data_IF_720099266302
#
_entry.id   IF_720099266302
#
_cell.length_a   1.000
_cell.length_b   1.000
_cell.length_c   1.000
_cell.angle_alpha   90.00
_cell.angle_beta   90.00
_cell.angle_gamma   90.00
#
_symmetry.space_group_name_H-M   'P 1'
#
loop_
_entity.id
_entity.type
_entity.pdbx_description
1 polymer ?
#
# COMPACT_ATOMS: atom_id res chain seq x y z
N UNK A 1 20.54 -0.06 -0.19
CA UNK A 1 19.14 0.62 0.11
C UNK A 1 18.34 0.91 -0.71
N UNK A 2 17.16 0.05 -1.19
CA UNK A 2 16.30 0.67 -2.10
C UNK A 2 15.56 2.05 -1.83
N UNK A 3 16.21 2.87 -2.41
CA UNK A 3 15.26 4.30 -1.75
C UNK A 3 14.24 4.07 -2.44
N UNK A 4 13.35 4.49 -1.23
CA UNK A 4 11.66 4.71 -0.93
C UNK A 4 11.22 6.03 -1.06
N UNK A 5 12.21 7.08 -1.72
CA UNK A 5 11.55 8.38 -2.26
C UNK A 5 10.41 8.16 -2.91
N UNK A 6 9.96 7.31 -3.61
CA UNK A 6 8.89 7.34 -4.99
C UNK A 6 7.64 6.69 -4.29
N UNK A 7 7.29 6.60 -2.96
CA UNK A 7 6.39 6.12 -2.35
C UNK A 7 5.26 7.24 -2.06
N UNK A 8 6.12 8.84 -2.02
CA UNK A 8 5.47 10.23 -1.88
C UNK A 8 5.15 10.98 -2.32
N UNK A 9 4.58 10.58 -3.49
CA UNK A 9 4.11 11.32 -4.77
C UNK A 9 2.46 11.10 -4.46
N UNK A 10 1.75 12.39 -4.73
CA UNK A 10 0.58 12.58 -4.65
C UNK A 10 -0.35 12.54 -6.19
N UNK A 11 -0.80 11.99 -6.39
CA UNK A 11 -1.67 11.32 -7.76
C UNK A 11 -2.09 13.00 -8.62
N UNK A 12 -1.76 12.85 -9.46
CA UNK A 12 -1.71 13.74 -11.03
C UNK A 12 -3.07 13.86 -11.22
N UNK A 13 -4.30 12.79 -11.31
CA UNK A 13 -5.59 13.03 -11.52
C UNK A 13 -6.21 12.11 -10.56
N UNK A 14 -7.41 11.85 -10.60
CA UNK A 14 -8.40 11.28 -9.91
C UNK A 14 -8.41 9.91 -9.87
N UNK A 15 -8.19 9.06 -8.90
CA UNK A 15 -8.56 7.61 -9.07
C UNK A 15 -9.29 6.85 -9.93
N UNK A 16 -8.65 6.00 -10.92
CA UNK A 16 -9.39 5.07 -11.91
C UNK A 16 -9.92 4.32 -10.23
N UNK A 17 -11.28 3.93 -10.28
CA UNK A 17 -11.60 2.68 -9.23
C UNK A 17 -11.91 1.29 -10.80
N UNK A 18 -10.99 0.42 -10.13
CA UNK A 18 -10.83 -0.76 -10.98
C UNK A 18 -11.93 -1.96 -10.66
N UNK A 19 -12.23 -2.10 -9.20
CA UNK A 19 -13.09 -2.69 -8.61
C UNK A 19 -14.13 -2.19 -7.28
N UNK A 20 -15.38 -2.38 -7.54
CA UNK A 20 -15.98 -1.97 -6.21
C UNK A 20 -16.66 -3.75 -5.57
N UNK A 21 -16.51 -3.80 -4.17
CA UNK A 21 -16.91 -5.15 -3.54
C UNK A 21 -18.33 -5.28 -3.13
N UNK A 22 -19.04 -3.51 -2.78
CA UNK A 22 -20.01 -3.59 -2.26
C UNK A 22 -20.80 -2.45 -2.45
N UNK A 23 -20.31 -1.85 -3.38
CA UNK A 23 -20.48 -0.23 -3.51
C UNK A 23 -19.72 0.80 -2.78
N UNK A 24 -18.49 0.66 -1.81
CA UNK A 24 -17.30 0.97 -1.87
C UNK A 24 -16.03 0.93 -2.80
N UNK A 25 -15.58 1.48 -2.68
CA UNK A 25 -14.21 1.71 -3.84
C UNK A 25 -12.91 0.74 -3.23
N UNK A 26 -12.77 -0.56 -3.65
CA UNK A 26 -12.15 -1.30 -3.21
C UNK A 26 -10.42 -1.39 -3.66
N UNK A 27 -10.63 -1.16 -5.32
CA UNK A 27 -9.15 -1.12 -5.34
C UNK A 27 -9.07 0.64 -6.68
N UNK A 28 -8.01 1.15 -6.32
CA UNK A 28 -7.61 2.50 -6.90
C UNK A 28 -6.23 2.35 -7.74
N UNK A 29 -6.69 2.85 -9.00
CA UNK A 29 -5.20 3.18 -9.91
C UNK A 29 -5.04 4.44 -10.09
N UNK A 30 -4.11 4.97 -9.53
CA UNK A 30 -4.10 6.95 -9.46
C UNK A 30 -2.25 6.84 -10.34
N UNK A 31 -2.20 8.03 -11.40
CA UNK A 31 -0.94 8.13 -11.55
C UNK A 31 -0.68 9.38 -10.80
N UNK A 32 1.17 9.33 -11.06
CA UNK A 32 2.17 9.80 -10.16
C UNK A 32 2.65 11.20 -11.10
N UNK A 33 3.67 12.47 -10.21
CA UNK A 33 4.09 13.39 -10.99
C UNK A 33 5.54 12.59 -11.69
N UNK A 34 6.10 11.91 -11.66
CA UNK A 34 7.18 10.98 -12.20
C UNK A 34 6.89 10.06 -13.50
N UNK A 35 5.42 10.04 -13.73
CA UNK A 35 5.36 8.85 -15.15
C UNK A 35 4.94 8.04 -14.15
N UNK A 36 4.70 7.74 -13.17
CA UNK A 36 4.92 6.21 -12.45
C UNK A 36 3.48 6.49 -12.17
N UNK A 37 2.59 4.86 -11.32
CA UNK A 37 0.98 5.26 -10.97
C UNK A 37 1.40 4.15 -9.57
N UNK A 38 0.25 4.77 -9.10
CA UNK A 38 0.05 3.78 -7.38
C UNK A 38 -1.24 2.99 -7.39
N UNK A 39 -1.32 1.72 -7.27
CA UNK A 39 -2.28 0.69 -7.10
C UNK A 39 -2.51 0.57 -5.36
N UNK A 40 -3.79 1.42 -4.94
CA UNK A 40 -4.11 1.34 -3.52
C UNK A 40 -5.38 0.19 -3.86
N UNK A 41 -5.25 -0.77 -2.42
CA UNK A 41 -6.24 -2.10 -2.31
C UNK A 41 -6.79 -1.49 -0.77
N UNK A 42 -8.26 -1.41 -0.48
CA UNK A 42 -9.06 -1.62 0.73
C UNK A 42 -9.25 -2.84 1.10
N UNK A 43 -9.13 -3.48 1.99
CA UNK A 43 -9.55 -5.17 2.41
C UNK A 43 -11.04 -4.32 3.56
N UNK A 44 -12.16 -4.06 3.20
CA UNK A 44 -13.11 -3.37 4.25
C UNK A 44 -13.81 -4.90 4.78
N UNK A 45 -13.72 -6.24 4.18
CA UNK A 45 -15.12 -7.38 4.42
C UNK A 45 -14.30 -8.22 5.64
N UNK A 46 -13.17 -8.32 5.98
CA UNK A 46 -12.98 -8.88 6.89
C UNK A 46 -12.32 -8.17 8.34
N UNK A 47 -11.90 -6.66 8.06
CA UNK A 47 -11.69 -5.71 9.28
C UNK A 47 -12.54 -4.29 8.89
N UNK A 48 -13.12 -4.45 10.47
CA UNK A 48 -13.82 -3.07 10.76
C UNK A 48 -13.23 -2.10 11.15
N UNK A 49 -11.94 -1.99 11.11
CA UNK A 49 -10.76 -0.88 11.12
C UNK A 49 -10.46 -1.00 9.49
N UNK A 50 -10.24 -0.05 8.89
CA UNK A 50 -9.35 0.07 7.17
C UNK A 50 -8.35 -0.26 7.30
N UNK A 51 -8.00 -1.02 6.55
CA UNK A 51 -6.56 -2.24 6.38
C UNK A 51 -6.74 -1.67 4.83
N UNK A 52 -5.30 -1.74 4.50
CA UNK A 52 -5.09 -1.94 2.72
C UNK A 52 -3.50 -2.12 2.32
N UNK A 53 -3.54 -2.21 1.17
CA UNK A 53 -2.00 -2.18 0.76
C UNK A 53 -1.91 -1.12 -0.20
N UNK A 54 -1.20 -0.63 -0.39
CA UNK A 54 -0.11 0.34 -1.52
C UNK A 54 1.08 -0.36 -2.24
N UNK A 55 1.11 -0.40 -3.59
CA UNK A 55 2.27 -0.75 -4.92
C UNK A 55 2.17 0.18 -5.23
N UNK A 56 3.45 0.67 -6.15
CA UNK A 56 3.78 0.97 -6.87
C UNK A 56 3.97 0.54 -8.14
N UNK A 57 3.86 1.09 -9.36
CA UNK A 57 3.44 0.50 -10.72
C UNK A 57 4.52 1.68 -11.88
N UNK A 58 5.57 1.26 -12.41
CA UNK A 58 5.99 1.85 -13.65
C UNK A 58 4.60 1.71 -14.97
N UNK A 59 4.68 3.03 -15.62
CA UNK A 59 3.97 2.95 -16.74
C UNK A 59 2.92 1.44 -17.29
N UNK A 60 4.36 0.49 -17.63
CA UNK A 60 4.05 -0.85 -18.31
C UNK A 60 3.13 -1.39 -17.54
N UNK A 61 3.82 -1.93 -15.83
CA UNK A 61 2.57 -2.24 -14.76
C UNK A 61 1.61 -1.65 -15.11
N UNK A 62 1.46 -0.65 -14.60
CA UNK A 62 0.00 0.41 -14.66
C UNK A 62 -0.91 0.07 -15.68
N UNK A 63 -0.71 -0.11 -17.02
CA UNK A 63 -0.99 -0.45 -18.30
C UNK A 63 -1.23 -2.00 -18.11
N UNK A 64 -0.94 -2.93 -17.56
CA UNK A 64 -0.86 -4.59 -17.65
C UNK A 64 -2.53 -4.30 -16.40
N UNK A 65 -2.14 -3.97 -15.64
CA UNK A 65 -3.50 -3.29 -14.78
C UNK A 65 -4.53 -2.96 -15.12
N UNK A 66 -4.56 -1.69 -15.94
CA UNK A 66 -5.38 -1.31 -16.47
C UNK A 66 -6.22 -2.65 -17.64
N UNK A 67 -5.65 -2.96 -18.17
CA UNK A 67 -5.48 -4.04 -19.48
C UNK A 67 -6.05 -5.39 -18.70
N UNK A 68 -5.56 -6.11 -17.65
CA UNK A 68 -6.17 -6.84 -16.76
C UNK A 68 -7.88 -6.80 -16.61
N UNK A 69 -8.45 -7.09 -17.01
CA UNK A 69 -10.15 -7.59 -16.49
C UNK A 69 -10.10 -7.41 -14.82
N UNK A 70 -11.07 -6.74 -14.57
CA UNK A 70 -11.68 -7.00 -13.16
C UNK A 70 -12.34 -8.21 -12.82
N UNK A 71 -10.86 -9.16 -12.57
CA UNK A 71 -11.68 -10.87 -12.32
C UNK A 71 -11.05 -10.93 -10.70
N UNK A 72 -11.53 -11.71 -10.15
CA UNK A 72 -11.33 -12.38 -8.86
C UNK A 72 -9.45 -12.45 -8.85
N UNK A 73 -8.82 -11.89 -7.53
CA UNK A 73 -7.48 -12.33 -7.77
C UNK A 73 -6.66 -11.06 -9.04
N UNK A 74 -6.85 -9.81 -8.75
CA UNK A 74 -6.13 -8.96 -9.90
C UNK A 74 -4.62 -8.54 -9.31
N UNK A 75 -4.60 -9.08 -7.78
CA UNK A 75 -3.23 -8.57 -6.90
C UNK A 75 -2.33 -9.58 -7.26
N UNK A 76 -2.87 -11.14 -7.51
CA UNK A 76 -2.05 -12.22 -7.87
C UNK A 76 -1.70 -12.24 -9.40
N UNK A 77 -2.56 -11.36 -9.81
CA UNK A 77 -1.94 -11.56 -11.29
C UNK A 77 -1.14 -10.20 -11.78
N UNK A 78 -1.10 -9.11 -10.08
CA UNK A 78 -0.37 -7.96 -10.77
C UNK A 78 1.21 -8.09 -10.49
N UNK A 79 1.22 -9.16 -9.03
CA UNK A 79 2.26 -9.59 -8.58
C UNK A 79 3.18 -10.21 -9.17
N UNK A 80 2.90 -10.69 -9.54
CA UNK A 80 3.70 -11.49 -10.88
C UNK A 80 4.44 -10.69 -12.11
N UNK A 81 3.71 -9.55 -12.49
CA UNK A 81 4.82 -8.55 -13.41
C UNK A 81 5.63 -7.70 -12.67
N UNK A 82 5.12 -7.58 -11.28
CA UNK A 82 6.11 -6.48 -10.62
C UNK A 82 7.35 -6.40 -11.03
N UNK A 83 8.15 -5.49 -11.15
CA UNK A 83 9.68 -5.43 -11.45
C UNK A 83 10.37 -5.16 -9.91
N UNK A 84 9.59 -4.22 -9.10
CA UNK A 84 10.02 -3.95 -7.69
C UNK A 84 8.35 -4.88 -6.94
N UNK A 85 8.80 -5.88 -6.55
CA UNK A 85 7.83 -6.25 -5.23
C UNK A 85 7.49 -5.93 -3.80
N UNK A 86 8.15 -4.23 -3.49
CA UNK A 86 7.93 -3.61 -2.64
C UNK A 86 6.46 -3.20 -2.30
N UNK A 87 5.57 -3.16 -1.10
CA UNK A 87 4.46 -2.74 -1.14
C UNK A 87 4.67 -2.37 0.52
N UNK A 88 3.79 -1.50 0.69
CA UNK A 88 3.40 -1.01 1.82
C UNK A 88 1.89 -1.46 2.57
N UNK A 89 2.19 -2.10 3.64
CA UNK A 89 0.60 -2.29 4.25
C UNK A 89 0.15 -1.62 5.29
N UNK A 90 -0.58 -0.96 5.56
CA UNK A 90 -1.15 0.07 6.14
C UNK A 90 -2.34 -0.42 6.75
N UNK A 91 -3.13 -0.20 8.46
CA UNK A 91 -4.34 -0.45 9.27
C UNK A 91 -4.54 0.85 9.56
N UNK A 92 -5.86 0.94 9.94
CA UNK A 92 -6.14 2.27 10.90
C UNK A 92 -7.20 1.99 11.29
N UNK A 93 -7.03 1.88 12.71
CA UNK A 93 -8.14 1.77 13.92
C UNK A 93 -8.14 3.04 14.44
N UNK A 94 -9.44 3.11 14.37
CA UNK A 94 -10.27 4.43 15.20
C UNK A 94 -9.04 5.50 15.31
N UNK A 95 -8.38 5.56 15.60
CA UNK A 95 -7.11 7.01 16.69
C UNK A 95 -5.91 6.22 16.26
N UNK A 96 -5.58 5.05 15.96
CA UNK A 96 -3.88 4.66 15.16
C UNK A 96 -4.10 4.23 13.72
N UNK A 97 -3.21 4.90 13.27
CA UNK A 97 -2.77 4.31 11.61
C UNK A 97 -1.71 3.75 11.77
N UNK A 98 -1.23 2.60 11.47
CA UNK A 98 -0.30 1.75 11.34
C UNK A 98 0.23 1.18 10.11
N UNK A 99 1.67 1.46 9.84
CA UNK A 99 2.10 0.65 8.78
C UNK A 99 2.87 0.06 8.70
N UNK A 100 3.56 -1.06 7.63
CA UNK A 100 4.66 -1.51 7.56
C UNK A 100 5.04 -1.72 5.79
N UNK A 101 6.44 -1.79 5.86
CA UNK A 101 6.80 -1.95 4.28
C UNK A 101 7.62 -3.72 4.17
N UNK A 102 6.73 -3.93 3.38
CA UNK A 102 6.51 -5.57 2.57
C UNK A 102 6.73 -5.57 1.40
N UNK A 103 7.87 -7.65 1.63
CA UNK A 103 7.81 -7.57 -0.32
C UNK A 103 6.79 -8.56 -0.90
N UNK A 104 6.06 -8.49 -1.18
CA UNK A 104 4.67 -9.24 -1.80
C UNK A 104 5.65 -10.17 -2.48
N UNK A 105 5.12 -11.74 -1.76
CA UNK A 105 5.14 -13.06 -2.86
C UNK A 105 4.71 -12.85 -4.15
N UNK A 106 5.75 -13.02 -5.64
CA UNK A 106 5.62 -13.09 -6.76
C UNK A 106 4.78 -13.87 -7.34
N UNK A 107 4.43 -15.13 -6.66
CA UNK A 107 3.80 -16.43 -7.17
C UNK A 107 2.81 -16.93 -5.78
N UNK A 108 2.29 -17.97 -6.40
CA UNK A 108 1.20 -18.85 -5.47
C UNK A 108 -0.28 -18.04 -6.10
N UNK A 109 -1.28 -18.36 -5.23
CA UNK A 109 -2.35 -18.21 -5.52
C UNK A 109 -3.15 -16.42 -4.38
N UNK A 110 -4.06 -15.94 -4.92
CA UNK A 110 -4.34 -14.75 -3.96
C UNK A 110 -4.40 -15.60 -2.42
N UNK A 111 -5.30 -16.89 -1.95
CA UNK A 111 -5.36 -17.07 -1.04
C UNK A 111 -4.01 -17.29 0.12
N UNK A 112 -2.74 -17.72 -0.76
CA UNK A 112 -1.63 -18.08 -0.28
C UNK A 112 -0.79 -16.25 -0.42
N UNK A 113 -1.40 -15.12 -1.17
CA UNK A 113 -1.12 -14.14 -0.99
C UNK A 113 -1.97 -13.45 0.60
N UNK A 114 -2.91 -13.92 0.68
CA UNK A 114 -4.08 -13.31 2.12
C UNK A 114 -3.53 -14.29 3.37
N UNK A 115 -2.91 -15.42 3.64
CA UNK A 115 -2.21 -16.25 4.49
C UNK A 115 -0.84 -15.25 4.66
N UNK A 116 0.04 -14.76 3.47
CA UNK A 116 0.91 -13.78 3.86
C UNK A 116 0.41 -12.49 4.40
N UNK A 117 -0.43 -11.91 3.98
CA UNK A 117 -0.84 -10.23 4.17
C UNK A 117 -1.47 -10.90 6.28
N UNK A 118 -1.94 -11.88 6.23
CA UNK A 118 -2.34 -11.62 7.73
C UNK A 118 -0.96 -11.98 8.65
N UNK A 119 -0.09 -13.18 8.19
CA UNK A 119 0.58 -12.89 9.02
C UNK A 119 1.97 -12.06 9.24
N UNK A 120 1.62 -10.96 8.50
CA UNK A 120 2.22 -9.50 8.49
C UNK A 120 1.65 -8.74 9.45
N UNK A 121 0.60 -8.67 9.72
CA UNK A 121 -0.79 -8.16 10.40
C UNK A 121 -0.17 -8.55 11.72
N UNK A 122 -0.05 -9.90 12.15
CA UNK A 122 0.06 -10.81 13.05
C UNK A 122 1.66 -10.00 13.26
N UNK A 123 2.44 -10.28 12.74
CA UNK A 123 3.41 -9.88 13.19
C UNK A 123 3.94 -8.08 13.68
N UNK A 124 2.30 -7.55 13.66
CA UNK A 124 2.43 -6.45 14.18
C UNK A 124 3.11 -5.14 12.81
N UNK A 125 2.96 -4.14 13.34
CA UNK A 125 3.92 -2.73 12.15
C UNK A 125 4.83 -2.47 12.96
N UNK A 126 5.45 -1.87 12.21
CA UNK A 126 6.57 -1.35 12.28
C UNK A 126 6.46 0.11 12.79
N UNK A 127 5.08 0.93 12.94
CA UNK A 127 5.48 2.01 12.86
C UNK A 127 3.86 2.22 13.15
N UNK A 128 3.80 3.36 14.13
CA UNK A 128 1.64 3.50 14.30
C UNK A 128 2.04 4.90 15.14
N UNK A 129 0.71 6.15 14.64
CA UNK A 129 0.76 6.87 15.14
C UNK A 129 -0.65 7.10 15.38
N UNK A 130 -0.69 7.92 16.74
CA UNK A 130 -2.25 8.35 17.34
C UNK A 130 -2.20 9.58 16.38
N UNK A 131 -3.40 9.15 15.77
CA UNK A 131 -4.53 10.32 15.34
C UNK A 131 -5.31 11.50 16.08
N UNK A 132 -4.84 11.44 17.03
CA UNK A 132 -5.11 12.50 18.12
C UNK A 132 -3.97 13.39 18.48
N UNK A 133 -2.93 13.61 17.85
CA UNK A 133 -1.91 14.10 17.60
C UNK A 133 -2.21 15.18 16.90
N UNK A 134 -2.43 16.59 17.44
CA UNK A 134 -2.62 17.38 17.09
C UNK A 134 -1.94 18.40 15.65
N UNK A 135 -0.92 17.83 15.85
CA UNK A 135 0.39 18.08 14.63
C UNK A 135 -0.08 17.46 13.39
N UNK A 136 -0.84 16.26 13.57
CA UNK A 136 -0.81 15.04 12.28
C UNK A 136 -2.22 15.19 11.32
N UNK A 137 -2.92 16.78 11.86
CA UNK A 137 -4.51 16.67 10.92
C UNK A 137 -4.48 17.27 9.25
N UNK A 138 -2.82 16.89 9.11
CA UNK A 138 -3.01 17.18 7.39
C UNK A 138 -2.60 16.16 6.80
N UNK A 139 -3.60 15.39 5.89
CA UNK A 139 -3.42 14.17 4.86
C UNK A 139 -3.25 12.58 5.51
N UNK A 140 -4.12 12.14 4.79
CA UNK A 140 -3.97 10.83 4.83
C UNK A 140 -3.00 10.16 3.99
N UNK A 141 -2.49 11.41 3.01
CA UNK A 141 -1.48 10.61 2.20
C UNK A 141 -0.23 11.07 3.14
N UNK A 142 0.19 11.14 4.00
CA UNK A 142 1.00 11.52 4.89
C UNK A 142 1.43 10.76 5.60
N UNK A 143 0.07 9.58 6.34
CA UNK A 143 0.88 8.38 7.01
C UNK A 143 1.62 7.12 6.16
N UNK A 144 1.41 7.17 4.77
CA UNK A 144 2.27 6.22 4.64
C UNK A 144 3.88 6.76 4.57
N UNK A 145 3.96 7.87 4.68
CA UNK A 145 4.85 8.80 4.70
C UNK A 145 5.80 8.35 5.90
N UNK A 146 5.20 8.99 6.85
CA UNK A 146 5.33 8.93 8.69
C UNK A 146 6.11 7.11 8.37
N UNK A 147 5.31 6.47 8.30
CA UNK A 147 5.72 5.09 8.47
C UNK A 147 7.03 4.51 7.90
N UNK A 148 7.50 5.52 7.07
CA UNK A 148 8.61 5.36 5.89
C UNK A 148 9.94 6.16 6.83
N UNK A 149 9.38 7.27 6.68
CA UNK A 149 10.65 8.38 7.40
C UNK A 149 11.75 7.88 8.44
N UNK A 150 10.56 7.22 9.80
CA UNK A 150 11.14 6.68 11.07
C UNK A 150 12.29 5.45 10.85
N UNK A 151 12.08 4.71 9.66
CA UNK A 151 12.73 3.54 9.51
C UNK A 151 14.67 4.15 9.28
N UNK A 152 14.85 4.68 8.11
CA UNK A 152 15.82 5.60 8.33
C UNK A 152 16.80 6.45 9.42
N UNK A 153 15.90 7.31 9.97
CA UNK A 153 16.60 7.51 12.05
C UNK A 153 16.82 6.45 12.73
N UNK A 154 16.33 4.87 12.85
CA UNK A 154 16.72 3.99 13.84
C UNK A 154 17.89 3.49 13.24
N UNK A 155 18.04 3.08 11.80
CA UNK A 155 19.18 3.07 10.76
C UNK A 155 20.66 3.77 11.16
N UNK A 156 20.30 5.04 10.71
CA UNK A 156 21.62 5.76 11.11
C UNK A 156 21.86 5.83 12.29
N UNK A 157 20.90 5.87 13.15
CA UNK A 157 21.40 5.99 14.67
C UNK A 157 22.10 4.63 15.35
N UNK A 158 21.80 3.28 15.04
CA UNK A 158 22.45 2.28 15.23
C UNK A 158 23.74 2.03 14.19
N UNK A 159 24.24 2.97 13.41
CA UNK A 159 25.76 2.79 13.00
C UNK A 159 26.65 4.45 13.19
N UNK A 160 26.11 4.68 14.82
CA UNK A 160 26.82 5.61 15.11
C UNK A 160 27.52 5.25 16.47
#
# INVERSE_FOLDING_TARGET
>A
MPDTSWMHESPVQAPTVIQHWDGLTSITLSKLPDSSARLLWVFEEDHPDQLGIFVHLTTDEAQVVFDTAPEVGLLEKVRGTLADNTALIWHIDQQVMSAKVIELPRSGSESDLWEFIDGQIDAGFDRSLSMRDPDLRIASDDIALIALQAREATLIGAAS
#
